data_IF_816112527955
#
_entry.id   IF_816112527955
#
_cell.length_a   1.000
_cell.length_b   1.000
_cell.length_c   1.000
_cell.angle_alpha   90.00
_cell.angle_beta   90.00
_cell.angle_gamma   90.00
#
_symmetry.space_group_name_H-M   'P 1'
#
loop_
_entity.id
_entity.type
_entity.pdbx_description
1 polymer ?
#
# COMPACT_ATOMS: atom_id res chain seq x y z
N UNK A 1 -92.31 8.72 -10.97
CA UNK A 1 -92.65 9.87 -9.91
C UNK A 1 -92.54 8.91 -8.44
N UNK A 2 -90.74 8.95 -7.90
CA UNK A 2 -90.93 9.96 -7.20
C UNK A 2 -90.02 9.34 -5.27
N UNK A 3 -88.73 8.85 -5.57
CA UNK A 3 -87.81 9.24 -4.50
C UNK A 3 -88.49 9.41 -3.30
N UNK A 4 -87.60 9.10 -2.31
CA UNK A 4 -86.88 9.32 -1.01
C UNK A 4 -85.68 8.40 -0.57
N UNK A 5 -84.57 9.03 -1.03
CA UNK A 5 -84.18 10.31 -0.26
C UNK A 5 -83.68 9.83 1.64
N UNK A 6 -82.62 9.21 2.04
CA UNK A 6 -82.52 9.16 3.05
C UNK A 6 -80.53 9.79 3.06
N UNK A 7 -80.44 10.54 3.81
CA UNK A 7 -79.08 10.50 3.65
C UNK A 7 -78.12 10.21 4.56
N UNK A 8 -76.91 9.76 4.24
CA UNK A 8 -76.30 9.65 5.09
C UNK A 8 -75.12 9.92 5.38
N UNK A 9 -74.78 11.33 6.15
CA UNK A 9 -73.65 12.35 6.19
C UNK A 9 -72.69 11.28 6.75
N UNK A 10 -72.04 10.71 5.54
CA UNK A 10 -70.18 10.07 6.34
C UNK A 10 -69.29 11.14 6.64
N UNK A 11 -69.16 11.78 7.93
CA UNK A 11 -68.22 12.91 8.52
C UNK A 11 -66.90 12.41 7.90
N UNK A 12 -66.13 12.37 6.79
CA UNK A 12 -64.42 12.55 6.71
C UNK A 12 -63.54 12.78 7.44
N UNK A 13 -63.57 12.60 9.13
CA UNK A 13 -62.70 12.75 9.59
C UNK A 13 -61.58 12.81 9.34
N UNK A 14 -61.15 13.98 9.00
CA UNK A 14 -58.94 13.94 8.24
C UNK A 14 -58.78 14.30 9.67
N UNK A 15 -57.97 12.81 10.40
CA UNK A 15 -57.08 12.38 11.22
C UNK A 15 -55.69 12.19 10.13
N UNK A 16 -55.26 13.62 10.04
CA UNK A 16 -53.42 13.76 9.62
C UNK A 16 -52.44 12.65 10.82
N UNK A 17 -52.90 11.54 10.75
CA UNK A 17 -51.73 10.77 11.13
C UNK A 17 -50.56 10.83 10.58
N UNK A 18 -49.81 11.80 10.94
CA UNK A 18 -48.38 12.23 10.47
C UNK A 18 -46.95 10.69 11.20
N UNK A 19 -47.21 9.94 10.08
CA UNK A 19 -46.04 8.66 10.09
C UNK A 19 -44.66 9.54 10.19
N UNK A 20 -44.09 9.11 11.76
CA UNK A 20 -42.84 9.65 12.04
C UNK A 20 -42.18 8.88 11.34
N UNK A 21 -42.14 7.64 10.67
CA UNK A 21 -41.02 7.07 10.16
C UNK A 21 -41.17 7.09 8.58
N UNK A 22 -42.16 7.85 7.76
CA UNK A 22 -42.57 8.81 6.83
C UNK A 22 -41.73 9.58 6.69
N UNK A 23 -41.77 10.45 7.50
CA UNK A 23 -41.30 11.96 7.43
C UNK A 23 -39.52 11.77 7.65
N UNK A 24 -38.99 10.51 8.70
CA UNK A 24 -37.51 10.18 8.41
C UNK A 24 -36.90 9.29 7.04
N UNK A 25 -37.68 8.80 6.66
CA UNK A 25 -37.32 7.99 5.04
C UNK A 25 -37.58 8.98 3.89
N UNK A 26 -38.48 10.13 4.07
CA UNK A 26 -38.83 11.79 2.95
C UNK A 26 -36.96 12.48 3.36
N UNK A 27 -37.24 13.07 4.62
CA UNK A 27 -35.65 13.18 5.22
C UNK A 27 -34.48 12.73 4.47
N UNK A 28 -34.62 11.80 4.81
CA UNK A 28 -33.40 11.05 4.48
C UNK A 28 -33.24 10.86 3.06
N UNK A 29 -34.25 10.36 1.94
CA UNK A 29 -34.67 10.89 0.40
C UNK A 29 -34.03 12.63 0.20
N UNK A 30 -34.61 13.47 1.12
CA UNK A 30 -34.00 15.11 0.58
C UNK A 30 -32.34 15.10 0.70
N UNK A 31 -32.13 14.27 1.88
CA UNK A 31 -30.62 14.80 2.23
C UNK A 31 -29.66 14.24 1.41
N UNK A 32 -30.01 13.02 1.07
CA UNK A 32 -29.31 11.99 -0.22
C UNK A 32 -29.42 13.33 -1.68
N UNK A 33 -30.89 13.46 -2.26
CA UNK A 33 -30.42 14.39 -3.19
C UNK A 33 -29.71 15.52 -3.27
N UNK A 34 -29.97 15.97 -1.93
CA UNK A 34 -29.11 17.38 -1.94
C UNK A 34 -27.46 17.07 -1.70
N UNK A 35 -27.14 16.11 -1.01
CA UNK A 35 -25.65 15.79 -0.94
C UNK A 35 -24.80 14.79 -1.80
N UNK A 36 -25.77 14.20 -2.89
CA UNK A 36 -25.56 13.16 -3.93
C UNK A 36 -24.41 13.49 -4.95
N UNK A 37 -24.15 14.38 -5.46
CA UNK A 37 -23.23 15.06 -6.16
C UNK A 37 -21.58 15.12 -5.14
N UNK A 38 -22.17 15.36 -4.16
CA UNK A 38 -20.59 15.93 -3.48
C UNK A 38 -20.37 14.48 -2.64
N UNK A 39 -21.30 13.60 -2.19
CA UNK A 39 -20.90 12.41 -2.04
C UNK A 39 -20.60 11.76 -3.15
N UNK A 40 -20.74 11.94 -3.95
CA UNK A 40 -20.10 11.22 -5.49
C UNK A 40 -18.87 11.37 -5.62
N UNK A 41 -18.30 12.92 -5.43
CA UNK A 41 -17.49 13.77 -5.92
C UNK A 41 -16.34 13.01 -4.82
N UNK A 42 -16.73 13.14 -3.87
CA UNK A 42 -15.52 12.86 -2.35
C UNK A 42 -15.33 11.11 -2.73
N UNK A 43 -16.49 10.38 -2.77
CA UNK A 43 -15.84 8.84 -3.06
C UNK A 43 -15.30 9.11 -4.32
N UNK A 44 -15.21 9.43 -5.69
CA UNK A 44 -14.15 10.01 -6.98
C UNK A 44 -13.46 9.89 -5.74
N UNK A 45 -12.66 10.95 -4.97
CA UNK A 45 -11.88 11.66 -4.70
C UNK A 45 -10.98 9.98 -4.24
N UNK A 46 -11.77 9.80 -3.04
CA UNK A 46 -11.28 8.65 -2.18
C UNK A 46 -10.65 7.63 -3.09
N UNK A 47 -11.17 7.61 -4.03
CA UNK A 47 -11.42 6.01 -4.91
C UNK A 47 -10.45 6.37 -6.17
N UNK A 48 -9.83 7.58 -6.12
CA UNK A 48 -8.43 7.78 -7.35
C UNK A 48 -7.55 7.61 -6.26
N UNK A 49 -6.97 6.18 -6.75
CA UNK A 49 -5.87 5.31 -6.32
C UNK A 49 -4.60 6.34 -6.66
N UNK A 50 -3.85 6.82 -6.19
CA UNK A 50 -2.75 7.55 -6.53
C UNK A 50 -2.12 6.76 -7.71
N UNK A 51 -1.88 7.95 -8.78
CA UNK A 51 -1.09 7.18 -9.99
C UNK A 51 -0.04 6.05 -9.35
N UNK A 52 -0.32 4.66 -10.10
CA UNK A 52 0.91 4.11 -10.09
C UNK A 52 2.51 4.70 -10.55
N UNK A 53 3.01 5.27 -10.05
CA UNK A 53 4.23 5.93 -10.37
C UNK A 53 5.40 5.93 -8.98
N UNK A 54 6.25 6.53 -9.52
CA UNK A 54 7.29 6.46 -7.94
C UNK A 54 6.62 7.43 -6.85
N UNK A 55 7.26 6.96 -5.54
CA UNK A 55 6.45 7.28 -4.47
C UNK A 55 7.04 8.86 -4.27
N UNK A 56 6.00 9.78 -3.92
CA UNK A 56 5.92 11.06 -3.51
C UNK A 56 7.91 11.20 -2.66
N UNK A 57 8.76 12.29 -3.03
CA UNK A 57 9.52 12.62 -2.70
C UNK A 57 9.97 12.63 -1.07
N UNK A 58 8.65 13.10 -0.25
CA UNK A 58 9.09 13.53 0.91
C UNK A 58 9.02 11.82 1.63
N UNK A 59 7.37 10.88 1.26
CA UNK A 59 7.99 9.38 1.44
C UNK A 59 8.88 9.04 1.18
N UNK A 60 9.72 8.83 0.15
CA UNK A 60 10.84 8.45 -0.43
C UNK A 60 11.58 8.87 1.02
N UNK A 61 12.28 10.11 0.82
CA UNK A 61 12.86 11.21 2.08
C UNK A 61 13.18 9.92 3.83
N UNK A 62 11.43 10.01 4.06
CA UNK A 62 11.55 9.50 5.22
C UNK A 62 11.92 8.34 5.02
N UNK A 63 11.68 7.43 4.56
CA UNK A 63 11.80 6.11 3.95
C UNK A 63 13.47 6.24 3.95
N UNK A 64 14.25 6.88 3.53
CA UNK A 64 15.88 6.77 3.23
C UNK A 64 16.53 7.10 4.63
N UNK A 65 15.83 8.22 5.48
CA UNK A 65 16.52 8.25 5.93
C UNK A 65 15.76 7.22 7.70
N UNK A 66 15.00 6.47 7.67
CA UNK A 66 14.94 5.13 8.36
C UNK A 66 16.15 3.86 8.24
N UNK A 67 16.08 3.97 6.49
CA UNK A 67 16.94 2.99 5.91
C UNK A 67 18.43 3.46 6.52
N UNK A 68 18.92 4.77 6.06
CA UNK A 68 20.53 5.02 6.79
C UNK A 68 20.58 4.44 8.08
N UNK A 69 20.20 5.09 8.84
CA UNK A 69 19.93 4.57 10.72
C UNK A 69 20.09 2.89 10.46
N UNK A 70 19.49 2.35 9.93
CA UNK A 70 19.41 0.83 10.29
C UNK A 70 20.14 -0.14 9.04
N UNK A 71 20.85 0.93 8.20
CA UNK A 71 21.57 0.34 7.15
C UNK A 71 22.17 -1.16 7.42
N UNK A 72 22.63 -1.49 8.91
CA UNK A 72 23.22 -3.06 9.29
C UNK A 72 22.30 -3.83 9.02
N UNK A 73 21.31 -3.78 9.58
CA UNK A 73 19.98 -4.40 9.40
C UNK A 73 18.83 -4.13 9.36
N UNK A 74 18.45 -3.97 7.75
CA UNK A 74 17.94 -2.72 7.47
C UNK A 74 16.34 -3.66 6.77
N UNK A 75 15.64 -4.63 8.30
CA UNK A 75 14.53 -5.27 8.19
C UNK A 75 13.37 -4.84 9.61
N UNK A 76 12.84 -3.18 8.64
CA UNK A 76 11.82 -3.25 9.99
C UNK A 76 10.66 -3.84 10.42
N UNK A 77 10.53 -4.00 11.81
CA UNK A 77 9.56 -5.03 12.11
C UNK A 77 7.64 -4.10 12.00
N UNK A 78 7.34 -4.94 12.38
CA UNK A 78 5.37 -4.98 11.76
C UNK A 78 4.92 -3.40 12.77
N UNK A 79 5.57 -3.03 13.77
CA UNK A 79 5.35 -1.63 14.58
C UNK A 79 5.59 -0.92 13.57
N UNK A 80 7.34 -0.92 13.47
CA UNK A 80 8.29 0.20 12.71
C UNK A 80 7.21 0.01 11.19
N UNK A 81 7.04 -0.87 10.78
CA UNK A 81 6.43 -0.93 9.36
C UNK A 81 4.75 -0.01 9.35
N UNK A 82 3.79 -0.17 10.40
CA UNK A 82 2.81 0.64 10.12
C UNK A 82 3.17 2.14 11.07
N UNK A 83 4.37 2.59 11.70
CA UNK A 83 4.68 3.99 11.83
C UNK A 83 5.03 4.03 10.67
N UNK A 84 6.12 3.89 9.70
CA UNK A 84 6.24 4.84 8.14
C UNK A 84 5.14 4.49 7.28
N UNK A 85 4.32 3.56 7.63
CA UNK A 85 2.71 3.81 6.94
C UNK A 85 2.28 5.09 6.76
N UNK A 86 1.77 5.31 8.70
CA UNK A 86 1.28 6.21 9.06
C UNK A 86 1.81 7.69 8.56
N UNK A 87 3.37 7.35 8.80
CA UNK A 87 4.42 9.11 8.78
C UNK A 87 4.35 9.31 6.82
N UNK A 88 4.55 8.66 6.37
CA UNK A 88 4.62 8.61 4.61
C UNK A 88 3.23 8.92 4.01
N UNK A 89 1.98 8.61 4.65
CA UNK A 89 0.75 8.41 3.80
C UNK A 89 0.92 6.90 3.00
N UNK A 90 1.62 6.07 2.80
CA UNK A 90 1.53 5.08 2.19
C UNK A 90 1.10 3.40 2.52
N UNK A 91 0.23 3.10 1.51
CA UNK A 91 0.33 1.53 2.42
C UNK A 91 1.26 0.62 2.58
N UNK A 92 1.10 -0.23 3.72
CA UNK A 92 1.98 -1.04 4.02
C UNK A 92 2.85 -1.89 3.08
N UNK A 93 1.65 -1.95 2.31
CA UNK A 93 2.38 -3.12 1.19
C UNK A 93 3.35 -2.32 0.31
N UNK A 94 3.21 -0.59 0.06
CA UNK A 94 3.87 0.03 -0.67
C UNK A 94 5.29 0.20 0.30
N UNK A 95 5.10 0.25 1.55
CA UNK A 95 6.41 0.25 2.37
C UNK A 95 7.25 -0.84 2.62
N UNK A 96 6.43 -1.98 2.31
CA UNK A 96 7.04 -3.64 2.32
C UNK A 96 7.93 -3.57 0.95
N UNK A 97 7.35 -3.24 -0.12
CA UNK A 97 7.94 -3.12 -1.62
C UNK A 97 8.84 -2.56 -1.73
N UNK A 98 8.91 -1.14 -1.02
CA UNK A 98 9.98 -0.55 -1.21
C UNK A 98 11.34 -1.16 -0.43
N UNK A 99 11.12 -1.10 0.92
CA UNK A 99 12.27 -2.24 1.12
C UNK A 99 12.95 -3.35 0.98
N UNK A 100 12.14 -4.22 0.44
CA UNK A 100 12.28 -5.11 -0.69
C UNK A 100 13.32 -4.92 -1.86
N UNK A 101 12.83 -3.79 -2.70
CA UNK A 101 13.78 -3.09 -3.26
C UNK A 101 15.26 -2.72 -3.21
N UNK A 102 14.77 -1.32 -2.12
CA UNK A 102 15.85 -1.35 -1.53
C UNK A 102 16.87 -2.16 -1.15
N UNK A 103 16.84 -3.11 -0.25
CA UNK A 103 17.63 -3.99 -0.01
C UNK A 103 18.12 -4.63 -1.19
N UNK A 104 17.41 -4.96 -2.30
CA UNK A 104 17.95 -5.82 -3.55
C UNK A 104 18.94 -4.89 -4.07
N UNK A 105 18.77 -3.50 -4.09
CA UNK A 105 19.66 -2.71 -5.17
C UNK A 105 20.74 -1.88 -4.13
N UNK A 106 20.42 -1.95 -2.77
CA UNK A 106 21.55 -0.91 -2.28
C UNK A 106 22.45 -1.65 -0.79
N UNK A 107 21.48 -2.96 -0.48
CA UNK A 107 22.00 -3.60 0.89
C UNK A 107 23.42 -4.50 0.21
N UNK A 108 24.46 -3.99 0.67
CA UNK A 108 25.41 -5.08 1.07
C UNK A 108 26.18 -5.24 2.19
N UNK A 109 25.94 -6.63 2.63
CA UNK A 109 26.40 -6.71 3.94
C UNK A 109 27.62 -6.76 3.98
N UNK A 110 28.00 -6.14 5.01
CA UNK A 110 29.68 -6.44 5.62
C UNK A 110 30.29 -7.32 5.73
N UNK A 111 31.92 -7.55 5.49
CA UNK A 111 32.39 -8.60 5.63
C UNK A 111 32.32 -9.40 7.16
N UNK A 112 32.29 -8.88 8.16
CA UNK A 112 31.96 -9.23 9.52
C UNK A 112 30.24 -9.79 9.22
N UNK A 113 29.07 -9.31 8.49
CA UNK A 113 28.27 -10.27 8.72
C UNK A 113 28.10 -11.06 7.88
N UNK A 114 28.84 -11.28 6.63
CA UNK A 114 28.88 -12.47 5.63
C UNK A 114 28.80 -13.71 6.26
N UNK A 115 29.90 -13.74 7.30
CA UNK A 115 30.15 -14.83 8.71
C UNK A 115 29.16 -15.08 9.41
N UNK A 116 28.01 -14.68 9.62
CA UNK A 116 27.05 -15.25 10.08
C UNK A 116 26.16 -15.22 9.18
N UNK A 117 26.03 -15.28 7.98
CA UNK A 117 25.07 -15.48 7.26
C UNK A 117 25.70 -17.67 6.44
N UNK A 118 26.98 -18.05 6.47
CA UNK A 118 27.18 -19.18 6.23
C UNK A 118 26.97 -20.33 7.19
N UNK A 119 25.51 -20.21 7.88
CA UNK A 119 24.85 -21.29 8.50
C UNK A 119 23.79 -22.01 7.85
N UNK A 120 23.87 -22.84 7.01
CA UNK A 120 22.43 -23.29 6.09
C UNK A 120 22.63 -22.91 4.76
N UNK A 121 23.63 -23.10 3.67
CA UNK A 121 22.79 -24.37 2.73
C UNK A 121 22.47 -23.11 0.97
N UNK A 122 23.62 -22.16 0.95
CA UNK A 122 23.15 -21.31 -0.11
C UNK A 122 25.36 -21.44 -0.65
N UNK A 123 25.39 -22.36 -1.60
CA UNK A 123 26.76 -21.97 -3.48
C UNK A 123 26.09 -21.33 -3.84
N UNK A 124 27.25 -20.40 -4.34
CA UNK A 124 27.12 -19.91 -5.49
C UNK A 124 26.35 -18.62 -5.33
N UNK A 125 27.15 -17.33 -4.94
CA UNK A 125 27.26 -15.73 -5.10
C UNK A 125 28.48 -15.28 -5.11
N UNK A 126 29.64 -16.43 -4.81
CA UNK A 126 31.08 -16.29 -4.44
C UNK A 126 32.05 -16.71 -5.90
N UNK A 127 31.60 -17.01 -6.92
CA UNK A 127 32.52 -16.69 -7.70
C UNK A 127 32.67 -16.04 -9.30
N UNK A 128 32.11 -14.79 -8.80
CA UNK A 128 32.09 -13.99 -10.44
C UNK A 128 32.71 -12.61 -10.18
N UNK A 129 33.69 -12.36 -8.52
CA UNK A 129 34.27 -10.95 -8.68
C UNK A 129 35.66 -11.55 -7.98
N UNK A 130 36.50 -12.66 -8.33
CA UNK A 130 37.41 -12.85 -7.83
C UNK A 130 38.23 -13.59 -8.62
N UNK A 131 38.26 -13.72 -9.82
CA UNK A 131 39.60 -14.14 -10.53
C UNK A 131 39.56 -13.54 -11.91
N UNK A 132 40.39 -12.06 -11.23
CA UNK A 132 41.60 -12.13 -12.03
C UNK A 132 42.56 -13.50 -12.20
N UNK A 133 43.00 -13.93 -13.38
CA UNK A 133 43.57 -14.71 -13.31
C UNK A 133 44.57 -15.53 -12.23
N UNK A 134 44.13 -16.46 -11.26
CA UNK A 134 45.56 -16.67 -10.62
C UNK A 134 46.26 -17.83 -11.01
N UNK A 135 46.50 -18.15 -12.05
CA UNK A 135 47.50 -18.97 -13.02
C UNK A 135 47.89 -17.88 -14.50
N UNK A 136 48.94 -17.87 -13.87
CA UNK A 136 49.76 -17.67 -15.42
C UNK A 136 50.45 -19.12 -15.58
N UNK A 137 49.79 -19.82 -16.65
CA UNK A 137 50.32 -20.72 -17.30
C UNK A 137 52.02 -20.28 -17.70
N UNK A 138 52.82 -21.04 -16.88
CA UNK A 138 54.59 -20.33 -17.28
C UNK A 138 54.65 -21.72 -18.24
N UNK A 139 54.51 -20.88 -19.75
CA UNK A 139 55.02 -22.43 -20.73
C UNK A 139 56.92 -21.96 -20.74
N UNK A 140 57.53 -22.11 -20.01
CA UNK A 140 59.10 -22.47 -20.19
C UNK A 140 59.33 -23.22 -21.37
N UNK A 141 60.16 -22.62 -21.87
CA UNK A 141 60.58 -23.37 -22.90
C UNK A 141 61.56 -24.11 -23.13
N UNK A 142 61.15 -25.65 -22.92
CA UNK A 142 62.47 -26.39 -22.80
C UNK A 142 63.82 -25.89 -23.55
N UNK A 143 64.81 -26.28 -23.13
CA UNK A 143 66.18 -26.14 -23.68
C UNK A 143 66.76 -26.93 -24.70
N UNK A 144 66.54 -27.01 -26.07
CA UNK A 144 67.25 -28.26 -26.73
C UNK A 144 68.46 -28.87 -26.62
N UNK A 145 68.17 -30.00 -26.20
CA UNK A 145 70.37 -30.75 -25.87
C UNK A 145 70.09 -31.88 -27.16
N UNK A 146 70.68 -31.54 -28.04
CA UNK A 146 71.41 -32.71 -29.00
C UNK A 146 71.06 -33.40 -30.00
#
# INVERSE_FOLDING_TARGET
MERNASSEEEVHVNNSFIDPQAEDRELKGQLLRKYSGYLGSLKQEFMKKRKKGKLPKEARQQLLDWWTRHYKWPYPSEAQKLALAEATGLDQKQINNWFINQRKRHWKPSEDMQFVVMDAGHPHYYMDHVLGNPFPMDISPAPALL
#
